data_IF_326800506605
#
_entry.id   IF_326800506605
#
_cell.length_a   1.000
_cell.length_b   1.000
_cell.length_c   1.000
_cell.angle_alpha   90.00
_cell.angle_beta   90.00
_cell.angle_gamma   90.00
#
_symmetry.space_group_name_H-M   'P 1'
#
loop_
_entity.id
_entity.type
_entity.pdbx_description
1 polymer ?
#
# COMPACT_ATOMS: atom_id res chain seq x y z
N UNK A 1 -68.57 39.19 -35.85
CA UNK A 1 -68.13 38.55 -36.14
C UNK A 1 -66.65 37.85 -35.09
N UNK A 2 -67.43 36.81 -33.48
CA UNK A 2 -66.27 36.85 -32.85
C UNK A 2 -66.04 34.81 -33.24
N UNK A 3 -64.98 34.89 -33.84
CA UNK A 3 -64.15 33.69 -33.91
C UNK A 3 -64.06 32.63 -32.55
N UNK A 4 -64.26 32.08 -31.60
CA UNK A 4 -63.71 31.37 -30.96
C UNK A 4 -63.43 29.95 -30.75
N UNK A 5 -61.54 30.26 -30.31
CA UNK A 5 -60.66 29.54 -30.71
C UNK A 5 -60.71 28.78 -29.82
N UNK A 6 -61.15 27.39 -29.65
CA UNK A 6 -61.01 26.36 -28.63
C UNK A 6 -59.92 25.48 -28.82
N UNK A 7 -58.75 25.71 -27.67
CA UNK A 7 -57.97 24.79 -27.51
C UNK A 7 -57.85 23.33 -26.74
N UNK A 8 -57.98 22.55 -27.38
CA UNK A 8 -57.72 21.32 -26.94
C UNK A 8 -56.78 20.67 -26.37
N UNK A 9 -56.80 20.63 -24.84
CA UNK A 9 -55.98 20.03 -23.65
C UNK A 9 -55.97 18.18 -24.22
N UNK A 10 -54.74 18.01 -24.97
CA UNK A 10 -54.71 16.55 -24.99
C UNK A 10 -53.75 16.18 -23.59
N UNK A 11 -54.34 15.42 -22.72
CA UNK A 11 -54.11 15.00 -21.24
C UNK A 11 -53.50 13.73 -21.92
N UNK A 12 -52.18 13.38 -22.08
CA UNK A 12 -51.21 11.99 -22.02
C UNK A 12 -51.75 11.27 -20.76
N UNK A 13 -52.34 10.32 -20.48
CA UNK A 13 -52.48 9.84 -19.22
C UNK A 13 -50.68 8.82 -19.74
N UNK A 14 -50.07 8.98 -19.09
CA UNK A 14 -48.73 7.80 -19.09
C UNK A 14 -49.23 6.66 -18.54
N UNK A 15 -49.82 5.89 -18.93
CA UNK A 15 -49.84 4.22 -18.44
C UNK A 15 -48.66 3.80 -18.37
N UNK A 16 -48.27 4.18 -16.43
CA UNK A 16 -47.35 3.00 -15.78
C UNK A 16 -47.22 2.12 -16.04
N UNK A 17 -46.76 1.15 -17.10
CA UNK A 17 -47.11 0.06 -16.72
C UNK A 17 -46.68 -1.05 -15.12
N UNK A 18 -46.93 -1.10 -14.35
CA UNK A 18 -46.67 -1.82 -13.60
C UNK A 18 -46.29 -2.96 -13.29
N UNK A 19 -45.03 -3.57 -13.47
CA UNK A 19 -44.25 -5.01 -13.93
C UNK A 19 -44.59 -5.69 -12.70
N UNK A 20 -45.03 -6.85 -12.56
CA UNK A 20 -45.18 -7.34 -10.72
C UNK A 20 -44.22 -8.82 -11.19
N UNK A 21 -43.46 -9.06 -10.46
CA UNK A 21 -42.55 -9.70 -10.04
C UNK A 21 -43.40 -10.56 -8.86
N UNK A 22 -43.49 -12.10 -9.36
CA UNK A 22 -44.08 -13.10 -8.64
C UNK A 22 -42.94 -13.60 -8.70
N UNK A 23 -42.48 -14.06 -6.50
CA UNK A 23 -41.21 -14.87 -6.25
C UNK A 23 -41.73 -16.01 -5.89
N UNK A 24 -41.69 -17.38 -6.70
CA UNK A 24 -42.20 -18.58 -5.97
C UNK A 24 -40.76 -19.09 -4.68
N UNK A 25 -41.61 -18.76 -3.57
CA UNK A 25 -41.06 -19.24 -2.74
C UNK A 25 -41.09 -20.97 -2.03
N UNK A 26 -41.24 -21.52 -3.25
CA UNK A 26 -41.07 -22.99 -2.98
C UNK A 26 -39.50 -23.15 -3.04
N UNK A 27 -38.81 -23.74 -1.77
CA UNK A 27 -37.24 -24.18 -1.68
C UNK A 27 -36.91 -25.04 -3.27
N UNK A 28 -35.73 -24.59 -3.55
CA UNK A 28 -35.59 -25.31 -4.76
C UNK A 28 -34.24 -26.09 -3.62
N UNK A 29 -33.11 -26.63 -4.79
CA UNK A 29 -32.36 -27.39 -4.56
C UNK A 29 -31.19 -26.71 -3.25
N UNK A 30 -30.57 -27.10 -2.37
CA UNK A 30 -29.76 -26.36 -1.44
C UNK A 30 -28.10 -25.85 -2.33
N UNK A 31 -28.11 -24.74 -2.43
CA UNK A 31 -27.22 -23.99 -2.80
C UNK A 31 -26.10 -24.50 -2.13
N UNK A 32 -24.76 -24.63 -2.47
CA UNK A 32 -23.48 -25.39 -2.20
C UNK A 32 -22.60 -23.74 -1.48
N UNK A 33 -21.98 -23.51 -0.53
CA UNK A 33 -21.35 -22.39 0.42
C UNK A 33 -20.07 -21.94 -0.96
N UNK A 34 -19.86 -23.06 -1.52
CA UNK A 34 -18.89 -22.69 -2.66
C UNK A 34 -19.35 -22.28 -3.92
N UNK A 35 -20.50 -22.25 -4.46
CA UNK A 35 -21.51 -21.51 -5.49
C UNK A 35 -20.97 -20.01 -5.60
N UNK A 36 -20.73 -19.70 -4.70
CA UNK A 36 -20.67 -17.68 -4.37
C UNK A 36 -19.01 -17.84 -3.51
N UNK A 37 -18.38 -16.33 -3.89
CA UNK A 37 -17.19 -15.99 -3.44
C UNK A 37 -17.20 -15.13 -4.01
N UNK A 38 -15.94 -14.51 -3.39
CA UNK A 38 -14.63 -13.16 -3.82
C UNK A 38 -13.46 -13.35 -4.79
N UNK A 39 -13.39 -12.58 -5.49
CA UNK A 39 -12.22 -12.51 -6.47
C UNK A 39 -11.12 -11.12 -6.09
N UNK A 40 -10.59 -11.19 -5.82
CA UNK A 40 -9.22 -10.26 -5.32
C UNK A 40 -8.17 -9.99 -6.96
N UNK A 41 -8.48 -9.11 -7.16
CA UNK A 41 -6.92 -8.53 -8.25
C UNK A 41 -6.40 -7.87 -7.89
N UNK A 42 -4.90 -7.57 -7.80
CA UNK A 42 -4.19 -6.74 -7.64
C UNK A 42 -3.97 -5.42 -8.60
N UNK A 43 -4.87 -5.06 -8.71
CA UNK A 43 -5.00 -3.56 -9.42
C UNK A 43 -4.93 -2.58 -8.69
N UNK A 44 -4.79 -1.09 -9.59
CA UNK A 44 -5.46 0.13 -8.65
C UNK A 44 -4.92 0.21 -6.88
N UNK A 45 -4.15 -0.23 -6.28
CA UNK A 45 -3.99 -0.37 -5.56
C UNK A 45 -4.56 -0.88 -4.35
N UNK A 46 -4.92 -2.09 -4.98
CA UNK A 46 -5.30 -3.14 -4.44
C UNK A 46 -5.23 -3.85 -3.29
N UNK A 47 -3.68 -4.42 -3.58
CA UNK A 47 -2.63 -4.91 -2.46
C UNK A 47 -2.23 -3.41 -1.64
N UNK A 48 -1.20 -2.72 -2.37
CA UNK A 48 0.04 -1.84 -2.08
C UNK A 48 -0.62 -0.49 -1.57
N UNK A 49 -1.12 0.39 -0.62
CA UNK A 49 -1.88 0.76 -0.39
C UNK A 49 -3.41 0.75 -0.40
N UNK A 50 -3.70 -0.58 -0.28
CA UNK A 50 -5.20 -1.11 -0.23
C UNK A 50 -5.53 -2.14 1.11
N UNK A 51 -5.11 -3.68 0.86
CA UNK A 51 -5.19 -4.29 1.94
C UNK A 51 -3.90 -4.65 2.31
N UNK A 52 -2.39 -4.47 1.89
CA UNK A 52 -1.52 -4.61 2.64
C UNK A 52 -1.56 -3.43 3.74
N UNK A 53 -1.62 -3.21 5.14
CA UNK A 53 -1.44 -2.31 5.60
C UNK A 53 -0.21 -1.54 5.24
N UNK A 54 1.10 -1.57 4.93
CA UNK A 54 1.99 0.04 4.99
C UNK A 54 1.29 0.46 4.26
N UNK A 55 1.95 1.65 5.24
CA UNK A 55 1.68 2.71 4.49
C UNK A 55 2.55 3.48 3.85
N UNK A 56 3.66 3.28 4.00
CA UNK A 56 4.94 3.90 3.29
C UNK A 56 5.10 3.27 1.34
N UNK A 57 4.84 3.93 0.49
CA UNK A 57 4.82 3.92 -0.93
C UNK A 57 6.39 3.87 -1.65
N UNK A 58 6.40 2.92 -1.67
CA UNK A 58 8.40 2.61 -2.32
C UNK A 58 9.69 2.04 -1.00
N UNK A 59 8.72 1.61 0.03
CA UNK A 59 9.55 1.12 0.80
C UNK A 59 11.23 1.22 0.55
N UNK A 60 11.21 0.32 -0.43
CA UNK A 60 12.23 -0.72 -0.78
C UNK A 60 12.94 0.35 -2.21
N UNK A 61 12.59 0.88 -2.21
CA UNK A 61 13.72 2.26 -3.28
C UNK A 61 13.32 1.60 -4.98
N UNK A 62 13.15 0.65 -4.85
CA UNK A 62 13.45 -0.63 -6.21
C UNK A 62 12.23 -0.12 -7.23
N UNK A 63 11.87 1.20 -7.10
CA UNK A 63 10.53 1.79 -8.52
C UNK A 63 11.74 1.87 -9.67
N UNK A 64 11.24 2.29 -10.87
CA UNK A 64 12.13 2.37 -11.78
C UNK A 64 12.37 3.78 -11.59
N UNK A 65 11.55 4.79 -11.18
CA UNK A 65 12.15 6.02 -10.34
C UNK A 65 12.10 5.93 -9.17
N UNK A 66 13.67 6.08 -8.72
CA UNK A 66 14.02 4.84 -7.14
C UNK A 66 13.61 5.87 -6.01
N UNK A 67 13.48 7.07 -6.15
CA UNK A 67 13.02 8.49 -5.51
C UNK A 67 11.09 8.27 -5.23
N UNK A 68 10.73 7.77 -6.55
CA UNK A 68 8.70 7.73 -6.74
C UNK A 68 8.56 7.82 -5.32
N UNK A 69 7.50 8.43 -4.92
CA UNK A 69 6.60 8.14 -3.79
C UNK A 69 7.62 9.34 -2.16
N UNK A 70 8.81 9.49 -2.60
CA UNK A 70 9.67 10.58 -1.86
C UNK A 70 9.97 11.96 -2.25
N UNK A 71 9.72 12.89 -1.57
CA UNK A 71 10.43 14.13 -1.19
C UNK A 71 11.37 14.00 -0.88
N UNK A 72 12.60 14.49 -1.40
CA UNK A 72 14.09 14.72 -0.14
C UNK A 72 14.29 16.16 -0.58
N UNK A 73 15.02 16.35 0.65
CA UNK A 73 15.97 17.73 1.46
C UNK A 73 17.24 17.34 1.71
N UNK A 74 17.84 18.49 1.36
CA UNK A 74 19.40 18.41 1.59
C UNK A 74 20.25 16.86 0.83
N UNK A 75 21.17 16.62 0.99
CA UNK A 75 21.83 15.29 0.55
C UNK A 75 21.33 14.20 0.68
N UNK A 76 20.79 13.88 -0.28
CA UNK A 76 20.16 12.08 -0.69
C UNK A 76 20.40 11.66 -1.93
N UNK A 77 21.07 10.40 -2.05
CA UNK A 77 21.15 9.62 -3.09
C UNK A 77 20.74 8.42 -2.97
N UNK A 78 20.58 7.62 -4.23
CA UNK A 78 20.56 6.48 -4.00
C UNK A 78 21.75 5.65 -4.09
N UNK A 79 21.81 4.17 -3.41
CA UNK A 79 22.85 3.46 -4.20
C UNK A 79 22.68 2.12 -3.86
N UNK A 80 23.21 1.12 -4.52
CA UNK A 80 23.15 -0.29 -4.35
C UNK A 80 24.44 -1.09 -4.04
N UNK A 81 25.45 -0.18 -3.50
CA UNK A 81 26.59 -0.99 -3.32
C UNK A 81 26.79 -1.60 -2.17
N UNK A 82 26.56 -2.50 -1.65
CA UNK A 82 27.19 -3.53 -0.90
C UNK A 82 25.47 -3.84 -0.05
N UNK A 83 24.14 -3.92 -1.15
CA UNK A 83 22.90 -4.01 -0.47
C UNK A 83 22.63 -4.78 1.13
N UNK A 84 21.34 -4.03 1.59
CA UNK A 84 20.90 -5.23 2.27
C UNK A 84 20.15 -5.97 1.96
N UNK A 85 19.66 -6.77 0.78
CA UNK A 85 19.33 -7.59 0.17
C UNK A 85 19.54 -7.39 -1.35
N UNK A 86 19.61 -8.89 -1.57
CA UNK A 86 20.54 -9.08 -3.09
C UNK A 86 19.00 -9.04 -4.48
N UNK A 87 17.65 -9.26 -3.44
CA UNK A 87 16.99 -9.05 -4.53
C UNK A 87 16.37 -7.66 -4.72
N UNK A 88 16.29 -6.82 -3.74
CA UNK A 88 15.83 -5.40 -3.53
C UNK A 88 17.38 -4.50 -3.01
N UNK A 89 18.47 -4.24 -3.99
CA UNK A 89 19.38 -3.85 -3.95
C UNK A 89 19.39 -2.41 -3.55
N UNK A 90 18.50 -2.06 -3.79
CA UNK A 90 18.96 -0.05 -3.74
C UNK A 90 18.06 0.58 -2.29
N UNK A 91 19.23 1.24 -1.96
CA UNK A 91 18.62 2.24 -1.09
C UNK A 91 19.40 3.77 -1.12
N UNK A 92 18.61 4.16 0.11
CA UNK A 92 18.89 5.41 -0.20
C UNK A 92 19.97 5.91 1.29
N UNK A 93 20.78 7.04 0.56
CA UNK A 93 21.91 7.46 1.33
C UNK A 93 21.69 8.67 2.04
N UNK A 94 21.64 9.25 2.97
CA UNK A 94 21.79 10.73 3.68
C UNK A 94 22.93 10.95 4.30
N UNK A 95 23.25 12.02 3.90
CA UNK A 95 24.35 12.79 4.25
C UNK A 95 24.27 14.49 4.75
N UNK A 96 25.38 14.55 5.70
CA UNK A 96 24.71 15.36 6.18
C UNK A 96 24.82 16.55 4.76
N UNK A 97 23.90 18.03 4.96
CA UNK A 97 22.93 18.86 4.18
C UNK A 97 23.99 20.17 3.76
N UNK A 98 25.21 20.18 4.45
CA UNK A 98 26.17 20.93 3.98
C UNK A 98 25.79 22.33 4.84
N UNK A 99 26.60 23.84 3.92
CA UNK A 99 26.31 25.35 4.92
C UNK A 99 25.11 25.42 4.50
N UNK A 100 24.33 25.36 3.49
CA UNK A 100 23.53 26.18 2.80
C UNK A 100 22.29 25.88 3.17
N UNK A 101 21.78 23.96 3.76
CA UNK A 101 20.22 23.48 4.00
C UNK A 101 21.04 23.28 5.53
N UNK A 102 19.40 22.92 6.16
CA UNK A 102 19.27 23.05 7.85
C UNK A 102 19.64 21.67 7.89
N UNK A 103 18.62 20.77 7.09
CA UNK A 103 18.99 19.39 7.67
C UNK A 103 18.73 18.07 5.74
N UNK A 104 19.22 16.94 6.05
CA UNK A 104 19.33 15.86 4.90
C UNK A 104 18.13 15.18 5.44
N UNK A 105 16.95 14.74 4.27
CA UNK A 105 16.14 13.80 5.15
C UNK A 105 15.14 13.35 3.47
N UNK A 106 14.15 12.50 4.10
CA UNK A 106 13.13 11.78 3.22
C UNK A 106 11.70 12.62 3.82
N UNK A 107 10.98 12.50 2.77
CA UNK A 107 9.01 12.72 3.31
C UNK A 107 8.22 11.75 2.33
N UNK A 108 7.59 10.65 3.25
CA UNK A 108 6.38 9.70 1.74
C UNK A 108 5.14 10.43 2.73
N UNK A 109 4.46 10.55 1.68
CA UNK A 109 2.93 10.80 1.83
C UNK A 109 2.36 9.82 1.75
N UNK A 110 2.33 7.98 1.67
CA UNK A 110 1.95 7.13 1.53
C UNK A 110 1.27 7.24 -0.03
N UNK A 111 -0.18 6.12 -0.40
CA UNK A 111 -0.28 6.30 -1.15
C UNK A 111 -1.28 7.33 -2.02
N UNK A 112 -1.82 8.03 -0.73
CA UNK A 112 -3.14 9.17 -0.82
C UNK A 112 -3.09 9.85 0.12
N UNK A 113 -2.21 10.12 0.86
CA UNK A 113 -2.09 10.66 2.18
C UNK A 113 -2.07 9.41 3.14
N UNK A 114 -1.06 9.45 4.44
CA UNK A 114 -1.37 8.82 5.40
C UNK A 114 -2.82 8.84 6.33
N UNK A 115 -3.62 7.80 6.56
CA UNK A 115 -4.65 8.39 7.71
C UNK A 115 -3.93 7.91 9.22
N UNK A 116 -3.70 8.69 9.68
CA UNK A 116 -3.77 8.68 10.96
C UNK A 116 -5.08 8.98 12.03
N UNK A 117 -4.98 8.17 13.05
CA UNK A 117 -6.19 7.79 14.08
C UNK A 117 -5.75 8.47 15.51
N UNK A 118 -6.76 9.38 15.86
CA UNK A 118 -6.41 9.91 17.10
C UNK A 118 -6.37 8.65 18.31
N UNK A 119 -4.81 8.39 19.21
CA UNK A 119 -4.40 7.38 19.95
C UNK A 119 -4.26 5.98 19.63
N UNK A 120 -4.17 5.94 18.00
CA UNK A 120 -3.67 4.65 17.36
C UNK A 120 -1.75 4.94 17.45
N UNK A 121 -1.45 3.85 17.71
CA UNK A 121 0.26 3.41 17.24
C UNK A 121 1.08 3.09 15.99
N UNK A 122 1.75 3.37 15.88
CA UNK A 122 2.27 2.87 14.25
C UNK A 122 4.16 2.63 14.44
N UNK A 123 3.71 1.39 13.99
CA UNK A 123 5.00 0.74 14.55
C UNK A 123 6.01 1.43 12.62
N UNK A 124 7.04 1.80 13.20
CA UNK A 124 7.90 2.35 12.44
C UNK A 124 9.37 1.16 11.90
N UNK A 125 9.65 1.09 11.11
CA UNK A 125 10.97 0.11 11.05
C UNK A 125 11.49 0.37 9.71
N UNK A 126 12.81 0.30 9.88
CA UNK A 126 13.93 0.39 9.18
C UNK A 126 14.98 -0.39 9.10
N UNK A 127 15.78 -0.77 8.29
CA UNK A 127 17.25 -1.39 7.70
C UNK A 127 18.44 -0.02 7.88
N UNK A 128 19.07 0.12 8.70
CA UNK A 128 20.13 0.96 8.63
C UNK A 128 21.35 0.67 9.43
N UNK A 129 22.40 1.13 8.35
CA UNK A 129 24.10 1.53 8.86
C UNK A 129 24.30 2.47 8.46
N UNK A 130 25.72 2.36 9.09
CA UNK A 130 26.30 3.72 9.15
C UNK A 130 27.03 4.04 7.54
N UNK A 131 26.95 5.15 6.79
CA UNK A 131 27.24 5.20 5.45
C UNK A 131 29.02 5.33 5.29
N UNK A 132 29.96 6.05 6.29
CA UNK A 132 30.56 6.27 6.83
C UNK A 132 31.46 5.34 7.44
N UNK A 133 32.62 4.16 7.13
CA UNK A 133 32.92 3.33 7.78
C UNK A 133 33.89 3.70 8.87
N UNK A 134 34.45 4.92 8.99
CA UNK A 134 35.01 5.47 10.04
C UNK A 134 34.12 6.75 11.00
N UNK A 135 32.37 6.52 10.22
CA UNK A 135 31.77 7.06 11.33
C UNK A 135 31.29 6.31 12.98
N UNK A 136 31.20 7.30 14.11
CA UNK A 136 31.04 6.81 15.12
C UNK A 136 29.79 6.27 15.27
N UNK A 137 28.37 7.39 15.05
CA UNK A 137 27.14 7.29 15.01
C UNK A 137 26.78 8.15 14.12
N UNK A 138 25.44 7.46 14.00
CA UNK A 138 24.49 8.84 12.96
C UNK A 138 23.49 8.70 14.10
N UNK A 139 22.20 9.72 13.62
CA UNK A 139 21.27 10.27 14.70
C UNK A 139 20.30 10.30 13.34
N UNK A 140 18.96 9.76 13.33
CA UNK A 140 17.95 9.95 12.76
C UNK A 140 16.71 10.14 13.47
N UNK A 141 16.11 11.23 12.73
CA UNK A 141 14.61 11.63 13.65
C UNK A 141 13.80 11.09 12.61
N UNK A 142 12.71 10.49 12.86
CA UNK A 142 10.81 10.10 12.37
C UNK A 142 10.10 10.52 12.78
N UNK A 143 9.29 11.77 12.06
CA UNK A 143 8.19 12.04 12.43
C UNK A 143 6.72 11.54 11.88
N UNK A 144 6.07 11.74 12.46
CA UNK A 144 4.31 11.66 11.87
C UNK A 144 4.09 12.84 11.89
N UNK A 145 3.09 13.47 10.80
CA UNK A 145 2.94 14.79 10.58
C UNK A 145 1.75 15.27 9.99
N UNK A 146 1.14 16.06 10.33
CA UNK A 146 -0.16 16.24 9.89
C UNK A 146 -0.52 16.88 8.46
N UNK A 147 -1.81 17.44 7.99
CA UNK A 147 -1.87 18.23 6.75
C UNK A 147 -1.80 19.15 6.50
N UNK A 148 -1.00 20.21 7.75
CA UNK A 148 -1.14 21.43 8.17
C UNK A 148 0.78 21.51 7.97
N UNK A 149 1.49 20.68 8.06
CA UNK A 149 2.79 20.18 7.79
C UNK A 149 3.78 20.44 9.84
N UNK A 150 2.15 20.52 10.58
CA UNK A 150 2.69 20.35 12.03
C UNK A 150 3.54 18.68 12.65
N UNK A 151 4.11 18.88 13.36
CA UNK A 151 4.35 17.55 14.04
C UNK A 151 3.82 16.57 14.52
N UNK A 152 3.24 15.73 14.55
CA UNK A 152 2.05 14.47 15.68
C UNK A 152 2.79 14.20 16.42
N UNK A 153 4.15 13.30 16.25
CA UNK A 153 4.70 12.83 16.90
C UNK A 153 6.53 12.34 16.55
N UNK A 154 7.29 12.31 17.35
CA UNK A 154 8.43 11.89 16.87
C UNK A 154 9.45 10.75 17.71
N UNK A 155 10.17 10.35 16.90
CA UNK A 155 10.98 9.06 17.89
C UNK A 155 12.47 9.73 17.03
N UNK A 156 13.62 9.29 18.20
CA UNK A 156 15.05 9.10 17.53
C UNK A 156 15.55 7.99 17.58
N UNK A 157 16.15 7.38 16.65
CA UNK A 157 17.17 6.17 16.26
C UNK A 157 18.31 6.24 16.31
N UNK A 158 18.97 5.78 16.91
CA UNK A 158 21.11 6.23 16.84
C UNK A 158 21.08 4.67 16.31
N UNK A 159 21.75 4.91 15.46
CA UNK A 159 22.79 3.86 14.39
C UNK A 159 24.23 4.07 14.94
N UNK A 160 24.74 2.72 15.02
CA UNK A 160 26.70 2.54 16.03
C UNK A 160 27.21 2.05 14.86
N UNK A 161 26.94 1.06 14.00
CA UNK A 161 27.87 0.26 13.11
C UNK A 161 27.54 0.68 11.92
N UNK A 162 28.73 -0.65 11.01
CA UNK A 162 28.85 -0.15 9.29
C UNK A 162 27.69 -1.31 9.12
N UNK A 163 27.19 -2.13 9.37
CA UNK A 163 25.97 -3.84 9.08
C UNK A 163 24.79 -3.22 9.37
N UNK A 164 24.24 -3.39 8.24
CA UNK A 164 22.46 -3.39 7.89
C UNK A 164 22.00 -4.27 9.53
N UNK A 165 21.20 -3.20 10.02
CA UNK A 165 20.48 -3.90 11.31
C UNK A 165 19.44 -3.26 11.02
N UNK A 166 17.79 -4.32 11.12
CA UNK A 166 16.60 -3.48 11.45
C UNK A 166 16.66 -2.66 12.85
N UNK A 167 16.20 -1.29 12.80
CA UNK A 167 15.94 -0.47 13.62
C UNK A 167 14.33 -0.46 13.75
N UNK A 168 13.65 -0.15 15.18
CA UNK A 168 12.12 0.45 15.19
C UNK A 168 12.03 1.01 16.25
N UNK A 169 11.04 1.74 16.06
CA UNK A 169 10.24 2.84 17.12
C UNK A 169 8.60 2.71 17.12
N UNK A 170 8.06 3.38 18.01
CA UNK A 170 6.48 3.11 17.82
C UNK A 170 6.74 4.79 17.58
N UNK A 171 5.67 5.20 17.25
CA UNK A 171 4.64 6.54 16.83
C UNK A 171 3.32 6.23 17.57
N UNK A 172 3.07 7.34 17.98
CA UNK A 172 1.48 7.20 18.30
C UNK A 172 0.75 8.58 17.99
N UNK A 173 -0.27 8.88 17.01
CA UNK A 173 -0.86 9.88 16.64
C UNK A 173 -1.91 10.32 17.92
N UNK A 174 -1.69 11.57 18.25
CA UNK A 174 -2.63 12.53 19.21
C UNK A 174 -3.87 12.97 18.41
N UNK A 175 -4.13 13.14 17.04
CA UNK A 175 -5.22 13.40 16.65
C UNK A 175 -5.76 12.66 15.68
N UNK A 176 -6.62 12.45 15.07
CA UNK A 176 -6.99 11.68 13.66
C UNK A 176 -6.93 13.31 12.36
N UNK A 177 -6.12 12.51 11.52
CA UNK A 177 -5.66 13.41 9.95
C UNK A 177 -6.08 12.42 9.07
N UNK A 178 -6.33 12.78 8.14
CA UNK A 178 -6.73 11.95 6.98
C UNK A 178 -6.24 11.83 5.88
N UNK A 179 -4.80 12.73 5.82
CA UNK A 179 -3.83 13.48 4.80
C UNK A 179 -2.65 13.33 5.83
N UNK A 180 -2.09 12.61 6.52
CA UNK A 180 -0.73 13.23 7.15
C UNK A 180 0.14 12.29 6.28
N UNK A 181 1.54 12.69 6.99
CA UNK A 181 3.09 12.10 6.26
C UNK A 181 3.77 11.65 7.33
N UNK A 182 4.82 10.69 6.86
CA UNK A 182 6.15 10.78 7.39
C UNK A 182 7.07 11.38 7.41
N UNK A 183 7.81 11.62 7.77
CA UNK A 183 9.54 12.35 7.64
C UNK A 183 10.69 11.24 8.70
N UNK A 184 11.88 11.74 7.49
CA UNK A 184 13.09 11.19 8.12
C UNK A 184 13.95 11.79 7.96
N UNK A 185 14.86 12.48 8.95
CA UNK A 185 15.56 13.69 9.39
C UNK A 185 16.68 13.19 9.49
N UNK A 186 18.33 13.13 9.00
CA UNK A 186 19.51 13.20 9.73
C UNK A 186 19.52 14.18 10.68
N UNK A 187 20.32 13.65 11.47
CA UNK A 187 20.48 14.78 12.81
C UNK A 187 21.96 14.80 13.36
N UNK A 188 22.55 14.07 12.37
CA UNK A 188 24.34 14.07 12.94
C UNK A 188 25.08 14.33 11.76
N UNK A 189 26.43 14.30 12.03
CA UNK A 189 27.89 15.07 11.05
C UNK A 189 27.63 13.20 10.17
N UNK A 190 27.72 12.27 11.33
CA UNK A 190 27.37 11.29 9.97
C UNK A 190 26.96 10.90 9.48
N UNK A 191 26.82 10.22 7.99
CA UNK A 191 25.79 9.96 7.06
C UNK A 191 25.38 8.59 7.60
N UNK A 192 24.26 8.27 6.69
CA UNK A 192 23.53 6.75 6.93
C UNK A 192 22.67 6.37 5.95
N UNK A 193 22.74 5.25 6.01
CA UNK A 193 22.53 4.14 4.47
C UNK A 193 20.71 3.90 5.31
N UNK A 194 19.58 3.72 4.60
CA UNK A 194 18.40 3.48 4.94
C UNK A 194 17.72 2.55 3.29
N UNK A 195 17.25 1.43 3.96
CA UNK A 195 16.29 0.83 3.18
C UNK A 195 15.12 -0.14 3.84
N UNK A 196 14.21 -0.56 2.97
CA UNK A 196 12.91 -0.76 3.59
C UNK A 196 12.34 -0.19 4.56
N UNK A 197 12.48 0.78 4.56
CA UNK A 197 11.28 1.93 5.48
C UNK A 197 10.08 1.53 5.11
N UNK A 198 9.68 1.70 6.08
CA UNK A 198 8.21 0.94 6.73
C UNK A 198 7.20 1.67 7.83
N UNK A 199 5.81 1.42 7.85
CA UNK A 199 5.46 1.88 8.92
C UNK A 199 3.62 1.35 8.76
N UNK A 200 3.61 0.45 9.96
CA UNK A 200 2.46 0.02 9.92
C UNK A 200 1.22 0.00 10.83
N UNK A 201 0.24 0.65 10.97
CA UNK A 201 -1.04 0.76 12.28
C UNK A 201 -0.73 -0.37 13.36
N UNK A 202 -0.67 -0.65 14.44
CA UNK A 202 -0.60 -1.00 15.26
C UNK A 202 -1.69 -2.39 15.60
N UNK A 203 -2.78 -2.01 14.33
CA UNK A 203 -4.22 -2.64 14.74
C UNK A 203 -4.08 -2.99 13.55
N UNK A 204 -3.03 -3.70 12.96
CA UNK A 204 -3.15 -4.43 11.39
C UNK A 204 -2.79 -6.10 12.13
N UNK A 205 -3.46 -6.49 11.18
CA UNK A 205 -3.60 -7.68 11.01
C UNK A 205 -2.88 -8.90 10.48
N UNK A 206 -1.49 -8.85 11.05
CA UNK A 206 -0.99 -10.29 9.88
C UNK A 206 -0.27 -9.18 8.66
N UNK A 207 0.01 -8.27 8.81
CA UNK A 207 0.51 -7.09 8.04
C UNK A 207 -0.47 -6.28 6.96
N UNK A 208 -2.05 -6.88 7.03
CA UNK A 208 -3.05 -6.59 6.26
C UNK A 208 -4.06 -5.71 7.35
N UNK A 209 -4.90 -4.85 6.41
CA UNK A 209 -5.91 -3.78 7.36
C UNK A 209 -6.47 -4.46 7.94
N UNK A 210 -6.93 -4.39 9.05
CA UNK A 210 -7.44 -5.04 10.10
C UNK A 210 -9.02 -4.92 9.68
N UNK A 211 -9.73 -3.56 9.50
CA UNK A 211 -11.00 -3.39 9.19
C UNK A 211 -11.05 -3.79 7.52
N UNK A 212 -10.11 -4.74 6.82
CA UNK A 212 -10.78 -4.86 5.62
C UNK A 212 -10.80 -6.11 5.44
N UNK A 213 -9.81 -6.72 6.85
CA UNK A 213 -10.29 -8.02 6.65
C UNK A 213 -11.05 -8.36 7.49
N UNK A 214 -12.37 -8.07 8.23
CA UNK A 214 -13.70 -7.71 8.71
C UNK A 214 -14.34 -7.90 7.97
N UNK A 215 -14.24 -6.86 7.07
CA UNK A 215 -15.33 -6.60 6.10
C UNK A 215 -15.48 -7.44 5.31
N UNK A 216 -14.53 -8.48 4.32
CA UNK A 216 -14.30 -9.31 3.60
C UNK A 216 -14.69 -10.84 4.87
N UNK A 217 -14.60 -10.47 6.08
CA UNK A 217 -15.25 -12.27 6.82
C UNK A 217 -16.75 -11.70 7.01
N UNK A 218 -17.30 -10.51 6.93
CA UNK A 218 -18.76 -10.28 7.19
C UNK A 218 -19.32 -10.64 6.06
N UNK A 219 -18.94 -11.02 4.41
CA UNK A 219 -19.04 -10.97 3.41
C UNK A 219 -19.39 -12.23 3.10
N UNK A 220 -18.66 -13.63 4.23
CA UNK A 220 -18.87 -15.00 4.29
C UNK A 220 -18.73 -15.52 3.19
N UNK A 221 -17.77 -15.25 2.08
CA UNK A 221 -17.64 -15.93 1.37
C UNK A 221 -16.80 -17.56 1.35
N UNK A 222 -17.43 -18.36 0.13
CA UNK A 222 -17.74 -19.87 0.15
C UNK A 222 -16.18 -19.70 -0.79
N UNK A 223 -15.67 -19.12 -1.41
CA UNK A 223 -14.80 -19.38 -2.69
C UNK A 223 -14.05 -17.83 -1.84
N UNK A 224 -12.50 -17.17 -2.06
CA UNK A 224 -11.50 -16.49 -2.80
C UNK A 224 -10.41 -16.88 -3.55
N UNK A 225 -11.03 -16.08 -4.57
CA UNK A 225 -10.07 -16.28 -5.82
C UNK A 225 -8.89 -15.20 -5.67
N UNK A 226 -7.67 -15.31 -5.73
CA UNK A 226 -6.83 -14.52 -5.74
C UNK A 226 -5.42 -15.57 -6.92
N UNK A 227 -4.14 -14.26 -6.86
CA UNK A 227 -3.89 -12.73 -6.57
C UNK A 227 -5.13 -12.17 -8.33
N UNK A 228 -5.33 -12.78 -9.21
CA UNK A 228 -6.16 -12.31 -10.15
C UNK A 228 -6.14 -13.12 -11.11
N UNK A 229 -6.41 -12.50 -12.37
CA UNK A 229 -6.53 -13.25 -14.01
C UNK A 229 -5.55 -12.60 -14.56
N UNK A 230 -5.60 -11.08 -15.23
CA UNK A 230 -4.51 -10.81 -16.00
C UNK A 230 -3.13 -10.27 -15.54
N UNK A 231 -2.67 -10.28 -14.03
CA UNK A 231 -1.74 -9.82 -13.51
C UNK A 231 -1.33 -10.69 -13.29
N UNK A 232 -1.95 -12.19 -13.69
CA UNK A 232 -0.95 -13.35 -13.29
C UNK A 232 -0.42 -13.69 -14.38
N UNK A 233 -0.75 -13.15 -15.64
CA UNK A 233 -0.48 -13.63 -16.84
C UNK A 233 0.79 -12.32 -17.28
N UNK A 234 0.97 -11.65 -16.80
CA UNK A 234 1.66 -10.49 -16.80
C UNK A 234 1.66 -10.13 -18.49
N UNK A 235 2.49 -9.10 -18.79
CA UNK A 235 2.79 -8.41 -20.26
C UNK A 235 3.73 -9.51 -20.94
N UNK A 236 4.67 -10.15 -20.09
CA UNK A 236 5.55 -11.17 -20.76
C UNK A 236 6.25 -12.22 -19.83
N UNK A 237 6.94 -12.97 -19.61
CA UNK A 237 7.82 -13.84 -19.09
C UNK A 237 8.60 -13.20 -17.53
N UNK A 238 8.29 -12.05 -17.76
CA UNK A 238 9.59 -11.37 -16.52
C UNK A 238 8.65 -10.56 -16.20
N UNK A 239 7.73 -10.59 -16.38
CA UNK A 239 6.14 -9.44 -15.85
C UNK A 239 5.02 -10.25 -15.10
N UNK A 240 5.19 -11.59 -15.22
CA UNK A 240 4.09 -12.01 -14.82
C UNK A 240 4.00 -12.81 -13.44
N UNK A 241 3.03 -12.75 -12.68
CA UNK A 241 2.96 -13.20 -11.16
C UNK A 241 3.71 -14.35 -10.68
N UNK A 242 4.73 -14.48 -10.34
CA UNK A 242 5.74 -15.18 -10.19
C UNK A 242 5.56 -15.47 -8.85
N UNK A 243 4.58 -16.50 -8.14
CA UNK A 243 4.31 -16.97 -6.58
C UNK A 243 5.68 -17.53 -5.85
N UNK A 244 6.25 -17.83 -6.44
CA UNK A 244 7.51 -18.57 -5.39
C UNK A 244 8.65 -16.74 -5.14
N UNK A 245 7.68 -15.50 -5.94
CA UNK A 245 8.78 -14.67 -5.60
C UNK A 245 7.88 -13.49 -4.22
N UNK A 246 6.73 -13.71 -4.21
CA UNK A 246 5.63 -13.43 -3.64
C UNK A 246 5.75 -14.47 -1.69
N UNK A 247 6.70 -15.33 -1.58
CA UNK A 247 6.67 -16.17 -0.19
C UNK A 247 7.89 -15.42 0.29
N UNK A 248 8.47 -15.92 1.80
CA UNK A 248 9.35 -15.74 2.55
C UNK A 248 9.44 -14.12 3.37
N UNK A 249 10.38 -13.78 3.81
CA UNK A 249 10.51 -12.71 4.01
C UNK A 249 10.26 -11.27 3.48
N UNK A 250 9.30 -10.26 3.90
CA UNK A 250 8.93 -9.69 3.21
C UNK A 250 10.18 -8.45 2.06
N UNK A 251 11.47 -8.46 2.93
CA UNK A 251 12.17 -7.44 2.22
C UNK A 251 13.35 -8.24 1.27
N UNK A 252 12.87 -9.83 0.69
CA UNK A 252 13.71 -10.32 0.31
C UNK A 252 12.41 -11.08 -1.59
N UNK A 253 11.45 -10.03 -1.12
CA UNK A 253 10.54 -10.31 -2.22
C UNK A 253 11.25 -9.17 -3.46
N UNK A 254 11.63 -9.44 -4.46
CA UNK A 254 11.31 -8.27 -5.77
C UNK A 254 10.04 -7.65 -5.91
N UNK A 255 10.65 -6.60 -6.76
CA UNK A 255 9.37 -5.82 -6.74
C UNK A 255 8.87 -6.14 -8.49
N UNK A 256 7.71 -6.04 -8.81
CA UNK A 256 7.19 -6.61 -9.57
C UNK A 256 6.10 -5.38 -10.75
N UNK A 257 6.43 -4.88 -12.07
CA UNK A 257 5.53 -4.40 -12.46
C UNK A 257 4.15 -4.66 -12.86
N UNK A 258 3.25 -3.73 -12.43
CA UNK A 258 2.33 -4.34 -12.47
C UNK A 258 1.39 -4.37 -13.84
N UNK A 259 0.67 -5.39 -14.72
CA UNK A 259 0.47 -5.32 -15.91
C UNK A 259 -0.49 -4.43 -16.61
N UNK A 260 -0.95 -3.73 -15.65
CA UNK A 260 -1.80 -2.69 -16.44
C UNK A 260 -1.04 -0.99 -16.26
N UNK A 261 0.06 -1.03 -15.78
CA UNK A 261 1.18 0.24 -16.26
C UNK A 261 0.92 -0.16 -17.93
N UNK A 262 1.86 -1.36 -18.54
CA UNK A 262 1.37 -1.03 -19.89
C UNK A 262 -0.14 -1.09 -20.82
N UNK A 263 -0.94 -1.98 -20.47
CA UNK A 263 -2.08 -2.20 -21.26
C UNK A 263 -2.82 -0.80 -20.95
N UNK A 264 -2.96 -0.13 -19.96
CA UNK A 264 -3.65 1.28 -19.70
C UNK A 264 -2.89 2.03 -19.04
N UNK A 265 -1.92 3.39 -20.22
CA UNK A 265 -0.81 4.15 -19.42
C UNK A 265 -2.26 5.60 -18.93
N UNK A 266 -3.05 5.28 -19.82
CA UNK A 266 -3.88 6.36 -19.56
C UNK A 266 -5.02 6.73 -18.27
N UNK A 267 -4.81 5.39 -17.64
CA UNK A 267 -5.88 5.26 -16.12
C UNK A 267 -5.43 6.05 -15.06
N UNK A 268 -5.87 6.19 -14.10
CA UNK A 268 -5.63 7.49 -12.72
C UNK A 268 -4.57 7.12 -12.66
N UNK A 269 -4.53 5.71 -12.26
CA UNK A 269 -3.24 5.13 -11.56
C UNK A 269 -2.58 4.52 -12.54
N UNK A 270 -1.38 5.34 -13.43
CA UNK A 270 -0.49 4.58 -14.53
C UNK A 270 0.22 3.76 -13.38
N UNK A 271 1.08 4.17 -12.40
CA UNK A 271 2.40 3.62 -11.69
C UNK A 271 2.42 2.99 -10.81
N UNK A 272 1.57 1.97 -10.86
CA UNK A 272 1.09 0.62 -9.58
C UNK A 272 2.43 -0.47 -9.59
N UNK A 273 2.67 -0.69 -8.89
CA UNK A 273 3.88 -1.56 -8.61
C UNK A 273 3.63 -2.64 -7.49
N UNK A 274 4.15 -3.84 -7.74
CA UNK A 274 3.59 -5.02 -6.76
C UNK A 274 5.15 -5.20 -5.96
N UNK A 275 4.77 -4.94 -4.56
CA UNK A 275 5.56 -5.05 -3.43
C UNK A 275 5.96 -6.53 -3.11
N UNK A 276 4.72 -7.09 -3.54
CA UNK A 276 4.51 -8.47 -3.11
C UNK A 276 4.13 -9.11 -1.54
N UNK A 277 4.30 -7.34 -0.38
CA UNK A 277 3.67 -7.00 0.50
C UNK A 277 2.53 -8.09 1.16
N UNK A 278 1.57 -8.42 0.05
CA UNK A 278 0.26 -9.47 0.34
C UNK A 278 0.84 -10.09 -0.88
N UNK A 279 1.32 -11.51 -0.18
CA UNK A 279 1.63 -12.59 -1.12
C UNK A 279 0.88 -13.54 -1.09
N UNK A 280 1.36 -15.10 -2.18
CA UNK A 280 0.74 -16.17 -1.75
C UNK A 280 0.50 -16.60 -0.15
N UNK A 281 1.69 -16.56 0.90
CA UNK A 281 1.09 -16.68 2.48
C UNK A 281 0.23 -16.09 2.73
N UNK A 282 0.02 -14.52 2.87
CA UNK A 282 -0.91 -14.30 3.68
C UNK A 282 -2.25 -14.12 2.71
N UNK A 283 -2.51 -14.91 1.41
CA UNK A 283 -3.91 -15.04 0.34
C UNK A 283 -3.96 -16.28 1.67
N UNK A 284 -3.50 -16.95 1.41
CA UNK A 284 -3.68 -18.81 2.10
C UNK A 284 -4.24 -18.20 3.63
N UNK A 285 -3.38 -17.08 4.50
CA UNK A 285 -3.69 -17.01 5.72
C UNK A 285 -5.16 -16.47 5.52
N UNK A 286 -5.08 -15.74 4.70
CA UNK A 286 -6.39 -14.38 4.82
C UNK A 286 -8.02 -14.76 4.35
N UNK A 287 -7.80 -16.43 3.19
CA UNK A 287 -8.65 -17.22 2.96
C UNK A 287 -9.42 -18.28 4.26
N UNK A 288 -8.12 -18.38 4.97
CA UNK A 288 -8.51 -19.54 6.56
C UNK A 288 -9.18 -18.29 7.12
N UNK A 289 -8.55 -17.07 7.62
CA UNK A 289 -9.63 -15.86 8.51
C UNK A 289 -11.10 -15.77 8.05
N UNK A 290 -10.55 -15.89 6.74
CA UNK A 290 -12.77 -14.66 6.49
C UNK A 290 -13.72 -16.18 6.31
N UNK A 291 -12.89 -17.79 6.16
CA UNK A 291 -13.68 -18.39 6.15
C UNK A 291 -14.12 -19.06 4.90
N UNK A 292 -12.96 -18.80 4.12
CA UNK A 292 -13.15 -18.92 2.52
C UNK A 292 -11.98 -20.11 1.84
N UNK A 293 -12.64 -21.05 0.81
CA UNK A 293 -11.82 -22.37 0.31
C UNK A 293 -11.16 -21.26 -0.35
N UNK A 294 -9.74 -21.56 -0.70
CA UNK A 294 -8.52 -20.53 -1.51
C UNK A 294 -8.49 -21.54 -2.72
N UNK A 295 -8.95 -19.96 -3.71
CA UNK A 295 -9.07 -20.60 -5.04
C UNK A 295 -7.58 -20.10 -5.69
N UNK A 296 -6.71 -20.46 -5.55
CA UNK A 296 -5.29 -19.55 -6.42
C UNK A 296 -4.80 -19.82 -8.12
N UNK A 297 -4.85 -18.72 -8.44
CA UNK A 297 -4.60 -18.67 -10.09
C UNK A 297 -3.11 -18.73 -10.23
N UNK A 298 -2.83 -19.53 -10.53
CA UNK A 298 -0.88 -19.93 -11.68
C UNK A 298 -0.71 -19.32 -12.99
N UNK A 299 0.85 -18.92 -13.35
CA UNK A 299 0.67 -18.90 -14.40
C UNK A 299 1.94 -20.38 -14.66
#
# INVERSE_FOLDING_TARGET
MFVSLALGLLSFTGTSAQRQLTINAKPGAPIQPTMYGIFFEDINFGADGGLYAEMVENRSFEFPQRLMGWNTFGNVSVSDVKPAFDRNPHYVVLESAGHDQKFSGLENRGFFGMGLKKGMSYDFSVFARLHDLQGKEAKIRVELVDDQDKPIDKQEITITNNKWAKKTVTLTSNKTVEKGLMRIFLESADGVDLDHVSLFPEDNWHGLRADLVKDLQDLHPGIFRFPGGCIVEGTDLVTRYQWKNSVGPAENRPLNENRWNYTFPHRLYPNYYQTYGLGFYEFFLLSEKIGAEPLPVLS
#
